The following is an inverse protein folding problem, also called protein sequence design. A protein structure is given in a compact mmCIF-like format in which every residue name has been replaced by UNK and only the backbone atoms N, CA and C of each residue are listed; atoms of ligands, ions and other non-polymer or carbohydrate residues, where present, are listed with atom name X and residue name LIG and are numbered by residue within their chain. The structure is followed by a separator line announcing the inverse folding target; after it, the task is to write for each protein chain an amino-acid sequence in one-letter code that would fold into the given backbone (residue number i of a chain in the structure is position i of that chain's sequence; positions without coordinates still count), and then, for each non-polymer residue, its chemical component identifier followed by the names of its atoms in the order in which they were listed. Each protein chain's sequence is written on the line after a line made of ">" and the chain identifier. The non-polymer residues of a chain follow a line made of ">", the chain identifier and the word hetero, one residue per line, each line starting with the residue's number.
data_IF_437675084280
#
_entry.id   IF_437675084280
#
_cell.length_a   1.000
_cell.length_b   1.000
_cell.length_c   1.000
_cell.angle_alpha   90.00
_cell.angle_beta   90.00
_cell.angle_gamma   90.00
#
_symmetry.space_group_name_H-M   'P 1'
#
loop_
_entity.id
_entity.type
_entity.pdbx_description
1 polymer ?
#
# COMPACT_ATOMS: atom_id res chain seq x y z
N UNK A 1 19.80 3.05 8.37
CA UNK A 1 20.22 2.97 6.92
C UNK A 1 19.13 2.74 6.15
N UNK A 2 18.94 2.44 4.83
CA UNK A 2 17.69 1.90 4.31
C UNK A 2 17.85 1.01 2.75
N UNK A 3 16.82 0.50 3.18
CA UNK A 3 16.92 -0.70 2.11
C UNK A 3 15.78 -0.58 0.88
N UNK A 4 16.46 -0.70 -0.55
CA UNK A 4 15.40 -0.16 -1.62
C UNK A 4 15.21 -1.55 -2.15
N UNK A 5 14.26 -1.57 -2.42
CA UNK A 5 13.41 -2.96 -3.66
C UNK A 5 12.88 -2.15 -4.49
N UNK A 6 12.87 -2.84 -5.90
CA UNK A 6 11.88 -2.38 -6.99
C UNK A 6 10.44 -3.84 -6.86
N UNK A 7 9.70 -3.12 -7.43
CA UNK A 7 8.40 -4.05 -7.19
C UNK A 7 7.49 -3.72 -8.33
N UNK A 8 7.21 -5.04 -8.72
CA UNK A 8 6.11 -5.08 -9.85
C UNK A 8 5.18 -5.54 -9.61
N UNK A 9 3.50 -4.91 -9.54
CA UNK A 9 2.49 -6.18 -9.72
C UNK A 9 1.99 -6.01 -10.85
N UNK A 10 1.90 -7.05 -11.45
CA UNK A 10 1.10 -7.63 -12.60
C UNK A 10 -0.33 -7.87 -12.08
N UNK A 11 -1.37 -7.07 -12.86
CA UNK A 11 -2.65 -7.37 -12.53
C UNK A 11 -3.18 -8.74 -13.55
N UNK A 12 -3.81 -9.43 -12.44
CA UNK A 12 -4.40 -10.97 -13.38
C UNK A 12 -5.96 -10.91 -14.08
N UNK A 13 -6.65 -9.63 -13.47
CA UNK A 13 -8.10 -9.22 -13.68
C UNK A 13 -7.64 -7.84 -14.05
N UNK A 14 -9.01 -7.26 -13.71
CA UNK A 14 -9.34 -5.54 -13.56
C UNK A 14 -8.37 -5.07 -12.89
N UNK A 15 -7.96 -3.90 -13.09
CA UNK A 15 -7.68 -3.09 -12.08
C UNK A 15 -8.80 -2.11 -12.04
N UNK A 16 -9.61 -2.04 -10.98
CA UNK A 16 -10.83 -0.88 -10.81
C UNK A 16 -10.11 0.61 -10.23
N UNK A 17 -11.06 1.55 -11.06
CA UNK A 17 -10.59 2.82 -10.48
C UNK A 17 -11.10 3.70 -9.02
N UNK A 18 -10.57 3.88 -7.83
CA UNK A 18 -10.93 4.35 -6.95
C UNK A 18 -11.59 5.82 -6.37
N UNK A 19 -10.63 6.55 -7.19
CA UNK A 19 -10.71 8.18 -7.07
C UNK A 19 -12.49 8.95 -7.29
N UNK A 20 -13.08 9.33 -7.12
CA UNK A 20 -14.52 9.65 -7.12
C UNK A 20 -13.70 10.87 -8.73
N UNK A 21 -14.70 10.83 -9.86
CA UNK A 21 -14.17 11.87 -10.39
C UNK A 21 -15.51 13.40 -10.44
N UNK A 22 -16.15 13.36 -9.70
CA UNK A 22 -17.37 14.72 -9.47
C UNK A 22 -16.28 15.11 -8.32
N UNK A 23 -16.16 16.67 -8.59
CA UNK A 23 -15.45 17.35 -7.92
C UNK A 23 -15.92 17.64 -6.70
N UNK A 24 -17.85 17.58 -6.62
CA UNK A 24 -18.29 17.88 -5.17
C UNK A 24 -18.03 16.41 -4.60
N UNK A 25 -17.96 15.24 -4.65
CA UNK A 25 -17.41 14.25 -4.24
C UNK A 25 -16.25 14.09 -3.66
N UNK A 26 -15.21 14.61 -4.63
CA UNK A 26 -13.64 14.40 -4.23
C UNK A 26 -13.58 14.94 -2.86
N UNK A 27 -14.43 16.89 -2.96
CA UNK A 27 -13.31 16.98 -1.16
C UNK A 27 -14.51 15.85 -0.07
N UNK A 28 -15.62 15.74 -0.02
CA UNK A 28 -15.83 14.67 0.85
C UNK A 28 -15.04 13.29 1.17
N UNK A 29 -14.49 12.91 0.04
CA UNK A 29 -13.54 11.85 0.06
C UNK A 29 -12.37 11.76 0.65
N UNK A 30 -11.99 13.31 0.04
CA UNK A 30 -10.38 13.37 0.78
C UNK A 30 -10.77 13.96 2.57
N UNK A 31 -12.03 14.43 2.89
CA UNK A 31 -12.30 14.51 4.54
C UNK A 31 -12.62 13.49 5.01
N UNK A 32 -13.23 12.34 4.03
CA UNK A 32 -12.86 10.31 4.85
C UNK A 32 -11.88 9.93 5.10
N UNK A 33 -10.70 10.19 4.40
CA UNK A 33 -9.95 9.44 4.19
C UNK A 33 -8.44 10.25 4.49
N UNK A 34 -8.80 11.91 4.97
CA UNK A 34 -7.74 12.69 5.15
C UNK A 34 -7.49 11.96 7.16
N UNK A 35 -5.96 12.11 7.00
CA UNK A 35 -5.52 11.91 8.89
C UNK A 35 -6.01 12.70 9.29
N UNK A 36 -6.51 12.02 10.47
CA UNK A 36 -7.25 13.14 12.09
C UNK A 36 -5.97 14.38 12.56
N UNK A 37 -4.69 13.64 12.39
CA UNK A 37 -3.67 14.76 12.86
C UNK A 37 -2.77 14.91 11.32
N UNK A 38 -1.80 15.96 10.82
CA UNK A 38 -1.76 16.32 9.56
C UNK A 38 0.11 16.37 9.91
N UNK A 39 0.82 15.31 9.53
CA UNK A 39 1.82 15.26 9.21
C UNK A 39 2.26 16.62 9.38
N UNK A 40 3.55 17.12 9.55
CA UNK A 40 4.36 18.61 9.39
C UNK A 40 4.34 18.57 7.82
N UNK A 41 5.41 17.42 7.23
CA UNK A 41 5.86 17.69 5.71
C UNK A 41 4.73 17.15 4.77
N UNK A 42 3.48 16.69 5.74
CA UNK A 42 2.26 16.63 4.30
C UNK A 42 1.82 17.51 3.00
N UNK A 43 1.10 17.57 1.98
CA UNK A 43 0.27 18.36 1.17
C UNK A 43 -0.64 18.71 2.13
N UNK A 44 -1.43 19.63 1.90
CA UNK A 44 -2.49 20.23 2.51
C UNK A 44 -3.90 19.49 2.26
N UNK A 45 -4.81 19.66 2.25
CA UNK A 45 -6.32 19.28 2.11
C UNK A 45 -6.21 20.03 1.26
N UNK A 46 -6.19 21.15 0.74
CA UNK A 46 -6.22 22.34 -0.18
C UNK A 46 -5.47 21.39 -1.32
N UNK A 47 -3.69 21.38 -1.02
CA UNK A 47 -3.33 20.73 -1.89
C UNK A 47 -3.86 19.44 -2.79
N UNK A 48 -4.28 18.30 -2.20
CA UNK A 48 -4.56 17.59 -2.42
C UNK A 48 -5.73 17.46 -3.02
N UNK A 49 -6.61 18.58 -2.84
CA UNK A 49 -7.76 18.63 -3.40
C UNK A 49 -7.60 19.81 -4.89
N UNK A 50 -6.80 20.65 -4.46
CA UNK A 50 -6.08 20.89 -5.93
C UNK A 50 -5.62 20.43 -7.01
N UNK A 51 -4.87 19.19 -6.68
CA UNK A 51 -4.45 18.05 -7.43
C UNK A 51 -5.70 17.02 -7.74
N UNK A 52 -6.54 16.35 -6.89
CA UNK A 52 -6.97 15.89 -7.46
C UNK A 52 -7.94 16.30 -8.79
N UNK A 53 -8.93 17.46 -8.25
CA UNK A 53 -9.55 18.27 -9.48
C UNK A 53 -8.81 18.41 -10.63
N UNK A 54 -7.63 18.75 -10.73
CA UNK A 54 -6.94 19.25 -11.93
C UNK A 54 -6.92 17.92 -12.32
N UNK A 55 -6.78 16.79 -12.02
CA UNK A 55 -6.25 15.43 -12.36
C UNK A 55 -7.40 14.53 -12.62
N UNK A 56 -8.64 15.08 -12.45
CA UNK A 56 -10.18 14.24 -12.80
C UNK A 56 -10.98 15.14 -14.18
N UNK A 57 -11.89 14.50 -14.81
CA UNK A 57 -12.52 14.91 -15.77
C UNK A 57 -13.71 16.31 -15.27
N UNK A 58 -14.06 16.76 -15.61
CA UNK A 58 -15.52 18.07 -15.38
C UNK A 58 -16.66 17.10 -16.67
N UNK A 59 -17.42 16.94 -15.86
CA UNK A 59 -18.83 15.99 -16.86
C UNK A 59 -20.29 16.93 -15.73
N UNK A 60 -20.44 17.94 -16.84
CA UNK A 60 -21.98 18.38 -16.44
C UNK A 60 -23.16 17.53 -15.76
N UNK A 61 -24.05 18.09 -15.31
CA UNK A 61 -25.39 17.47 -14.86
C UNK A 61 -25.99 16.16 -15.20
N UNK A 62 -26.54 15.38 -13.71
CA UNK A 62 -27.80 15.23 -12.69
C UNK A 62 -28.13 14.01 -13.73
N UNK A 63 -27.66 12.83 -13.30
CA UNK A 63 -28.25 11.52 -12.52
C UNK A 63 -27.32 11.30 -11.30
N UNK A 64 -27.53 11.02 -9.95
CA UNK A 64 -26.15 10.43 -9.03
C UNK A 64 -25.29 9.45 -9.29
N UNK A 65 -24.39 9.76 -10.24
CA UNK A 65 -23.47 8.86 -11.15
C UNK A 65 -22.16 8.93 -10.12
N UNK A 66 -22.14 8.23 -9.38
CA UNK A 66 -20.69 8.22 -8.55
C UNK A 66 -19.62 7.55 -9.26
N UNK A 67 -18.73 8.24 -10.22
CA UNK A 67 -17.66 7.69 -11.38
C UNK A 67 -16.45 7.22 -10.41
N UNK A 68 -15.98 6.58 -10.16
CA UNK A 68 -14.23 6.01 -9.78
C UNK A 68 -13.71 5.45 -11.08
N UNK A 69 -12.69 6.89 -11.18
CA UNK A 69 -11.80 6.31 -12.04
C UNK A 69 -10.69 6.61 -11.22
N UNK A 70 -9.48 6.56 -12.39
CA UNK A 70 -7.92 7.19 -11.79
C UNK A 70 -7.70 8.55 -11.92
N UNK A 71 -6.27 9.24 -11.83
CA UNK A 71 -6.18 9.85 -12.14
C UNK A 71 -5.41 9.77 -13.06
N UNK A 72 -5.08 11.07 -13.78
CA UNK A 72 -4.42 11.72 -15.03
C UNK A 72 -3.00 12.63 -14.82
N UNK A 73 -2.27 12.36 -15.64
CA UNK A 73 -0.91 13.42 -16.37
C UNK A 73 -1.10 13.13 -17.57
N UNK A 74 0.18 14.26 -17.59
CA UNK A 74 0.65 14.62 -19.31
C UNK A 74 0.79 12.93 -19.75
N UNK A 75 1.56 11.93 -18.99
CA UNK A 75 2.39 10.97 -18.88
C UNK A 75 1.20 9.62 -19.03
N UNK A 76 0.03 9.59 -18.19
CA UNK A 76 -1.03 8.66 -18.45
C UNK A 76 -1.53 8.44 -17.25
N UNK A 77 -2.60 7.45 -17.15
CA UNK A 77 -3.16 7.18 -15.88
C UNK A 77 -2.20 6.55 -14.60
N UNK A 78 -2.26 7.18 -13.20
CA UNK A 78 -1.35 6.41 -12.53
C UNK A 78 -2.25 6.81 -11.57
N UNK A 79 -1.51 5.98 -10.26
CA UNK A 79 -2.11 5.68 -8.95
C UNK A 79 -1.24 6.64 -8.14
N UNK A 80 -1.37 6.90 -6.50
CA UNK A 80 -0.66 7.43 -5.51
C UNK A 80 0.09 6.48 -5.30
N UNK A 81 1.34 6.77 -5.10
CA UNK A 81 1.90 5.47 -3.49
C UNK A 81 1.52 5.80 -2.47
N UNK A 82 0.68 6.58 -2.07
CA UNK A 82 -0.39 6.41 -0.84
C UNK A 82 -1.13 5.56 -0.73
N UNK A 83 -1.97 5.73 -1.85
CA UNK A 83 -3.32 4.43 -1.90
C UNK A 83 -2.13 2.92 -1.88
N UNK A 84 -1.22 2.63 -2.71
CA UNK A 84 -0.14 1.76 -2.16
C UNK A 84 0.02 1.45 -0.95
N UNK A 85 0.55 2.53 -0.34
CA UNK A 85 1.05 1.83 1.06
C UNK A 85 0.10 1.97 1.83
N UNK A 86 -1.12 2.36 1.89
CA UNK A 86 -2.52 2.13 2.43
C UNK A 86 -2.97 0.88 1.88
N UNK A 87 -2.68 0.26 1.12
CA UNK A 87 -3.09 -1.18 0.88
C UNK A 87 -2.45 -2.17 1.41
N UNK A 88 -0.81 -1.64 1.23
CA UNK A 88 0.21 -2.75 2.39
C UNK A 88 0.01 -2.68 3.51
N UNK A 89 -0.37 -1.76 4.05
CA UNK A 89 -0.73 -1.53 5.51
C UNK A 89 -2.24 -2.06 5.98
N UNK A 90 -3.43 -1.98 5.16
CA UNK A 90 -4.66 -3.11 5.76
C UNK A 90 -4.13 -4.54 5.24
N UNK A 91 -3.63 -5.00 4.55
CA UNK A 91 -2.68 -6.31 4.33
C UNK A 91 -2.21 -6.84 5.50
N UNK A 92 -1.07 -6.46 5.83
CA UNK A 92 -0.94 -6.41 7.42
C UNK A 92 -1.65 -6.40 8.50
N UNK A 93 -2.36 -5.59 8.28
CA UNK A 93 -3.31 -5.52 9.54
C UNK A 93 -4.28 -6.88 9.59
N UNK A 94 -4.26 -7.35 8.13
CA UNK A 94 -5.03 -8.36 8.31
C UNK A 94 -4.63 -9.80 8.61
N UNK A 95 -3.02 -9.62 8.50
CA UNK A 95 -1.96 -10.61 9.12
C UNK A 95 -1.83 -10.38 10.04
N UNK A 96 -1.83 -9.48 11.17
CA UNK A 96 -0.78 -9.50 12.59
C UNK A 96 -1.32 -10.58 13.17
N UNK A 97 -2.48 -10.80 13.41
CA UNK A 97 -2.56 -12.32 14.77
C UNK A 97 -1.23 -13.39 13.43
N UNK A 98 -2.00 -13.65 12.27
CA UNK A 98 -0.71 -15.11 11.58
C UNK A 98 1.06 -14.33 11.95
N UNK A 99 0.68 -13.24 11.36
CA UNK A 99 2.81 -12.72 11.50
C UNK A 99 3.08 -12.83 12.81
N UNK A 100 1.74 -12.59 14.02
CA UNK A 100 2.60 -12.55 15.42
C UNK A 100 2.52 -14.23 15.95
N UNK A 101 1.85 -15.13 15.17
CA UNK A 101 2.21 -16.47 15.68
C UNK A 101 3.33 -16.89 14.81
N UNK A 102 3.40 -16.42 13.60
CA UNK A 102 4.38 -17.64 12.57
C UNK A 102 6.15 -16.93 12.50
N UNK A 103 5.91 -15.49 12.28
CA UNK A 103 7.08 -15.15 12.24
C UNK A 103 7.54 -14.72 13.46
N UNK A 104 7.31 -14.85 14.50
CA UNK A 104 8.06 -14.57 15.98
C UNK A 104 9.08 -15.73 16.56
N UNK A 105 9.10 -16.87 15.53
CA UNK A 105 10.42 -17.75 16.21
C UNK A 105 11.76 -17.43 16.08
N UNK A 106 12.01 -16.91 15.24
CA UNK A 106 13.26 -16.41 15.04
C UNK A 106 14.27 -15.97 16.32
N UNK A 107 14.04 -15.71 17.59
CA UNK A 107 14.68 -15.49 19.13
C UNK A 107 16.11 -15.11 18.96
N UNK A 108 16.83 -15.73 17.48
CA UNK A 108 18.14 -15.98 17.53
C UNK A 108 18.87 -14.26 16.51
N UNK A 109 18.22 -13.62 16.68
CA UNK A 109 18.82 -12.27 15.44
C UNK A 109 19.47 -11.17 16.17
N UNK A 110 19.24 -11.35 18.08
CA UNK A 110 19.93 -10.20 18.74
C UNK A 110 20.76 -10.65 19.51
N UNK A 111 21.07 -11.18 19.82
CA UNK A 111 22.47 -10.92 20.98
C UNK A 111 23.41 -9.98 20.83
N UNK A 112 22.67 -8.83 21.38
CA UNK A 112 23.81 -7.58 21.89
C UNK A 112 25.40 -8.31 22.50
N UNK A 113 25.89 -7.75 21.11
CA UNK A 113 27.38 -7.96 21.55
C UNK A 113 27.85 -7.80 23.19
N UNK A 114 28.33 -8.50 24.10
CA UNK A 114 28.19 -8.85 25.16
C UNK A 114 29.26 -7.64 25.63
N UNK A 115 29.31 -6.94 26.51
CA UNK A 115 30.34 -6.04 27.06
C UNK A 115 31.46 -7.06 27.68
N UNK A 116 32.80 -6.69 27.60
CA UNK A 116 33.68 -7.52 28.09
C UNK A 116 33.27 -7.48 29.37
N UNK A 117 34.04 -8.81 29.55
CA UNK A 117 33.85 -10.29 30.35
C UNK A 117 34.10 -9.63 32.18
N UNK A 118 34.05 -8.94 32.32
CA UNK A 118 35.22 -8.31 33.68
C UNK A 118 33.69 -7.61 34.75
N UNK A 119 32.95 -7.44 34.31
CA UNK A 119 31.38 -6.71 34.83
C UNK A 119 30.35 -7.61 35.26
N UNK A 120 30.31 -9.10 35.01
CA UNK A 120 29.07 -10.38 35.39
C UNK A 120 29.12 -10.72 36.17
N UNK A 121 27.92 -9.64 36.95
CA UNK A 121 26.93 -10.15 38.41
C UNK A 121 26.64 -11.37 37.60
N UNK A 122 26.08 -12.62 38.68
CA UNK A 122 25.44 -13.59 38.47
C UNK A 122 24.31 -13.67 37.75
N UNK A 123 24.09 -13.91 36.35
CA UNK A 123 22.45 -13.92 36.16
C UNK A 123 21.81 -14.90 36.39
N UNK A 124 20.92 -14.21 37.27
CA UNK A 124 19.37 -14.47 37.21
C UNK A 124 19.10 -15.15 35.73
N UNK A 125 18.31 -16.29 35.51
CA UNK A 125 17.64 -16.92 34.33
C UNK A 125 16.55 -16.01 33.97
N UNK A 126 16.02 -15.24 33.47
CA UNK A 126 15.09 -14.01 33.14
C UNK A 126 14.56 -14.79 32.28
N UNK A 127 13.13 -15.16 32.22
CA UNK A 127 12.27 -15.90 31.51
C UNK A 127 11.78 -14.36 30.50
N UNK A 128 12.93 -15.47 29.01
CA UNK A 128 12.59 -14.40 27.82
C UNK A 128 10.97 -14.08 27.65
N UNK A 129 10.57 -13.12 27.33
CA UNK A 129 9.18 -12.76 27.64
C UNK A 129 8.74 -12.32 26.11
N UNK A 130 7.78 -13.19 25.98
CA UNK A 130 6.65 -13.15 24.24
C UNK A 130 5.97 -12.26 24.32
N UNK A 131 5.64 -11.36 25.49
CA UNK A 131 5.06 -9.83 25.54
C UNK A 131 5.41 -9.13 24.51
N UNK A 132 7.03 -8.90 24.51
CA UNK A 132 7.20 -7.81 23.40
C UNK A 132 6.83 -7.85 21.88
N UNK A 133 6.74 -9.55 21.73
CA UNK A 133 6.96 -9.19 20.25
C UNK A 133 5.80 -9.24 19.53
N UNK A 134 4.59 -9.81 20.43
CA UNK A 134 2.78 -9.63 20.33
C UNK A 134 2.31 -8.36 20.35
N UNK A 135 3.24 -7.25 20.93
CA UNK A 135 3.31 -6.17 21.40
C UNK A 135 3.31 -4.96 19.95
N UNK A 136 4.67 -5.11 19.26
CA UNK A 136 5.30 -5.05 18.44
C UNK A 136 4.28 -5.59 16.82
N UNK A 137 3.79 -6.50 17.26
CA UNK A 137 3.09 -6.66 15.85
C UNK A 137 1.42 -6.23 16.49
N UNK A 138 1.18 -6.37 16.64
CA UNK A 138 -0.02 -5.36 17.16
C UNK A 138 -0.32 -4.32 16.25
N UNK A 139 0.80 -3.26 16.34
CA UNK A 139 1.13 -1.96 15.99
C UNK A 139 1.63 -2.04 14.83
N UNK A 140 1.53 -3.14 13.89
CA UNK A 140 2.21 -3.21 12.42
C UNK A 140 2.10 -2.33 11.39
N UNK A 141 0.53 -1.82 11.54
CA UNK A 141 0.34 -0.81 10.62
C UNK A 141 0.85 0.81 10.93
N UNK A 142 0.92 1.53 12.19
CA UNK A 142 2.24 2.22 12.23
C UNK A 142 3.47 2.10 11.92
N UNK A 143 3.79 1.07 12.45
CA UNK A 143 5.23 0.38 12.05
C UNK A 143 5.54 0.80 10.57
N UNK A 144 4.76 0.07 9.86
CA UNK A 144 4.78 0.63 8.26
C UNK A 144 4.20 1.59 7.67
N UNK A 145 3.78 2.46 8.77
CA UNK A 145 3.42 3.99 8.05
C UNK A 145 4.69 4.88 8.53
N UNK A 146 5.74 4.14 9.27
CA UNK A 146 6.78 6.04 9.89
C UNK A 146 8.26 4.91 9.07
N UNK A 147 7.82 3.93 8.27
CA UNK A 147 9.17 2.50 7.54
C UNK A 147 9.35 2.19 6.44
N UNK A 148 8.12 2.92 5.81
CA UNK A 148 8.02 2.01 4.12
C UNK A 148 7.20 3.11 3.31
N UNK A 149 7.88 3.55 2.85
CA UNK A 149 7.61 4.65 1.85
C UNK A 149 8.29 4.29 -0.18
N UNK A 150 7.22 5.04 -0.84
CA UNK A 150 6.87 4.53 -2.14
C UNK A 150 7.12 5.62 -3.26
N UNK A 151 8.11 5.20 -4.13
CA UNK A 151 8.87 5.96 -4.94
C UNK A 151 8.84 5.56 -6.38
N UNK A 152 8.35 6.52 -7.16
CA UNK A 152 7.70 7.67 -7.35
C UNK A 152 6.50 8.50 -7.16
N UNK A 153 6.10 9.03 -6.21
CA UNK A 153 4.73 9.16 -5.68
C UNK A 153 3.63 9.20 -6.42
N UNK A 154 3.77 9.15 -8.13
CA UNK A 154 2.99 8.75 -8.99
C UNK A 154 3.47 7.48 -9.94
N UNK A 155 2.68 6.74 -9.26
CA UNK A 155 3.11 5.18 -9.89
C UNK A 155 2.18 5.12 -11.20
N UNK A 156 2.39 5.47 -12.29
CA UNK A 156 1.88 5.51 -13.80
C UNK A 156 1.21 3.98 -13.87
N UNK A 157 0.11 3.71 -14.17
CA UNK A 157 -0.70 2.28 -15.22
C UNK A 157 0.30 1.57 -16.31
N UNK A 158 0.48 0.84 -16.18
CA UNK A 158 1.51 0.05 -17.54
C UNK A 158 0.63 -0.72 -17.92
N UNK A 159 0.88 -0.66 -19.42
CA UNK A 159 0.71 -2.07 -20.37
C UNK A 159 1.88 -2.03 -21.29
N UNK A 160 2.02 -3.44 -21.39
CA UNK A 160 3.47 -3.66 -22.38
C UNK A 160 4.80 -2.63 -22.15
N UNK A 161 4.50 -2.41 -20.59
CA UNK A 161 6.06 -1.16 -20.38
C UNK A 161 5.24 -0.40 -20.64
N UNK A 162 4.56 0.48 -21.07
CA UNK A 162 4.38 1.30 -21.52
C UNK A 162 3.25 2.40 -20.85
N UNK A 163 3.00 3.53 -20.45
CA UNK A 163 1.37 4.65 -19.63
C UNK A 163 0.55 4.02 -20.62
N UNK A 164 -0.81 3.47 -19.45
CA UNK A 164 -1.44 3.41 -20.23
C UNK A 164 -1.73 5.06 -20.45
N UNK A 165 -2.84 4.99 -21.33
CA UNK A 165 -3.60 6.93 -21.86
C UNK A 165 -5.16 7.03 -20.83
N UNK A 166 -5.71 6.02 -21.01
CA UNK A 166 -7.22 5.97 -21.20
C UNK A 166 -7.38 4.13 -20.49
N UNK A 167 -8.71 4.73 -19.86
CA UNK A 167 -9.47 3.07 -19.19
C UNK A 167 -9.62 2.60 -20.39
N UNK A 168 -10.00 1.16 -20.13
CA UNK A 168 -10.51 0.04 -21.27
C UNK A 168 -11.94 0.05 -21.54
N UNK A 169 -12.59 0.11 -20.25
CA UNK A 169 -13.84 0.43 -19.93
C UNK A 169 -14.28 0.95 -18.92
N UNK A 170 -16.11 1.00 -18.91
CA UNK A 170 -16.42 1.13 -17.24
C UNK A 170 -17.26 0.01 -16.91
N UNK A 171 -18.43 -0.16 -15.92
CA UNK A 171 -19.21 -0.89 -15.38
C UNK A 171 -20.08 -0.46 -14.77
N UNK A 172 -21.64 -0.24 -14.98
CA UNK A 172 -22.13 -0.09 -13.60
C UNK A 172 -22.70 -0.71 -12.44
N UNK A 173 -22.83 -0.29 -11.32
CA UNK A 173 -22.86 -1.19 -10.54
C UNK A 173 -23.90 -0.32 -9.46
N UNK A 174 -25.27 -1.21 -8.96
CA UNK A 174 -26.25 -0.46 -8.39
C UNK A 174 -25.72 -0.71 -6.79
N UNK A 175 -25.79 0.28 -6.51
CA UNK A 175 -25.54 0.50 -4.88
C UNK A 175 -26.35 0.57 -4.00
N UNK A 176 -26.91 -0.39 -2.54
CA UNK A 176 -27.49 -0.12 -1.71
C UNK A 176 -27.21 0.67 -0.26
N UNK A 177 -27.56 1.64 0.27
CA UNK A 177 -26.84 1.90 1.09
C UNK A 177 -28.13 2.32 2.25
N UNK A 178 -27.57 2.06 3.38
CA UNK A 178 -29.17 2.36 4.77
C UNK A 178 -28.41 4.03 4.74
N UNK A 179 -29.14 4.98 4.91
CA UNK A 179 -29.04 6.12 5.72
C UNK A 179 -29.48 6.19 7.16
N UNK A 180 -29.56 7.46 7.89
CA UNK A 180 -30.61 7.89 8.84
C UNK A 180 -31.70 8.19 8.59
N UNK A 181 -32.01 8.80 7.28
CA UNK A 181 -33.15 8.89 6.31
C UNK A 181 -33.67 7.90 5.80
N UNK A 182 -32.91 6.92 6.06
CA UNK A 182 -33.37 5.00 5.24
C UNK A 182 -32.82 5.11 4.14
N UNK A 183 -33.46 4.03 3.27
CA UNK A 183 -32.82 2.98 2.09
C UNK A 183 -32.67 4.59 0.72
N UNK A 184 -31.19 4.30 0.31
CA UNK A 184 -31.16 5.13 -0.64
C UNK A 184 -30.40 4.40 -1.50
N UNK A 185 -30.68 4.51 -3.09
CA UNK A 185 -29.97 3.19 -3.86
C UNK A 185 -29.38 4.35 -5.04
N UNK A 186 -28.40 4.30 -5.16
CA UNK A 186 -27.32 4.88 -6.19
C UNK A 186 -26.99 4.07 -7.33
N UNK A 187 -26.58 4.44 -8.51
CA UNK A 187 -25.74 4.27 -9.54
C UNK A 187 -24.32 4.15 -9.66
N UNK A 188 -23.28 3.23 -9.15
CA UNK A 188 -22.28 3.55 -9.37
C UNK A 188 -21.64 3.40 -10.71
N UNK A 189 -20.47 4.29 -11.47
CA UNK A 189 -20.09 3.57 -12.40
C UNK A 189 -18.49 3.41 -12.31
N UNK A 190 -17.83 2.14 -12.56
CA UNK A 190 -16.50 2.05 -12.25
C UNK A 190 -15.63 1.79 -13.53
N UNK A 191 -15.18 2.74 -13.40
CA UNK A 191 -13.85 2.50 -15.12
C UNK A 191 -12.44 1.74 -14.39
N UNK A 192 -11.93 0.82 -15.51
CA UNK A 192 -11.30 0.02 -15.18
C UNK A 192 -10.07 0.06 -16.17
N UNK A 193 -9.05 -0.64 -16.03
CA UNK A 193 -8.12 -0.80 -16.96
C UNK A 193 -7.70 -2.48 -16.73
N UNK A 194 -8.17 -3.14 -17.86
CA UNK A 194 -7.60 -4.48 -18.00
C UNK A 194 -6.00 -5.00 -17.56
N UNK A 195 -5.75 -5.83 -17.33
CA UNK A 195 -4.53 -6.54 -16.56
C UNK A 195 -3.28 -5.43 -16.64
N UNK A 196 -2.84 -4.79 -15.66
CA UNK A 196 -1.94 -3.75 -16.25
C UNK A 196 -0.72 -4.19 -15.24
N UNK A 197 0.47 -2.99 -15.54
CA UNK A 197 1.39 -3.49 -14.70
C UNK A 197 1.54 -1.97 -13.71
N UNK A 198 2.03 -2.16 -12.40
CA UNK A 198 1.95 -0.93 -11.44
C UNK A 198 3.89 -1.66 -11.44
N UNK A 199 4.95 -0.35 -12.10
CA UNK A 199 6.34 -0.74 -11.21
C UNK A 199 6.63 0.52 -10.16
N UNK A 200 7.25 0.15 -9.07
CA UNK A 200 7.46 1.20 -8.24
C UNK A 200 9.03 0.63 -7.34
N UNK A 201 9.57 1.08 -6.67
CA UNK A 201 10.48 1.21 -5.13
C UNK A 201 9.86 1.41 -4.16
N UNK A 202 10.14 0.59 -3.51
CA UNK A 202 9.98 0.44 -2.16
C UNK A 202 11.02 0.72 -0.68
N UNK A 203 10.92 2.16 -0.30
CA UNK A 203 11.78 2.10 0.64
C UNK A 203 11.72 2.08 1.79
N UNK A 204 12.49 0.53 2.12
CA UNK A 204 12.08 0.36 4.10
C UNK A 204 13.28 0.27 4.79
N UNK A 205 12.86 1.19 5.93
CA UNK A 205 13.96 1.27 6.94
C UNK A 205 14.62 -0.05 7.33
N UNK A 206 16.18 0.16 7.31
CA UNK A 206 16.56 -1.15 7.62
C UNK A 206 16.22 -0.99 9.57
N UNK A 207 16.19 -1.18 10.22
CA UNK A 207 16.27 -1.32 11.42
C UNK A 207 15.50 -2.68 12.14
N UNK A 208 15.46 -3.58 11.52
CA UNK A 208 15.44 -5.58 11.55
C UNK A 208 13.54 -5.15 11.97
N UNK A 209 12.56 -4.39 11.79
CA UNK A 209 11.43 -4.15 12.19
C UNK A 209 10.51 -4.89 11.37
N UNK A 210 10.61 -4.29 9.71
CA UNK A 210 9.74 -4.96 8.74
C UNK A 210 11.01 -5.94 7.82
N UNK A 211 11.10 -6.83 8.09
CA UNK A 211 12.06 -7.94 7.33
C UNK A 211 11.42 -8.40 5.95
N UNK A 212 12.12 -9.26 5.04
CA UNK A 212 11.63 -9.40 3.60
C UNK A 212 10.65 -10.63 3.78
N UNK A 213 10.41 -11.08 4.55
CA UNK A 213 9.41 -12.35 5.35
C UNK A 213 8.14 -11.63 5.64
N UNK A 214 8.67 -10.84 6.26
CA UNK A 214 6.88 -9.90 6.77
C UNK A 214 6.69 -9.10 5.08
N UNK A 215 7.37 -8.60 4.32
CA UNK A 215 6.91 -8.24 3.05
C UNK A 215 6.21 -9.37 2.05
N UNK A 216 6.71 -10.06 2.01
CA UNK A 216 6.86 -11.30 0.85
C UNK A 216 4.96 -11.97 1.52
N UNK A 217 4.96 -11.90 2.81
CA UNK A 217 3.73 -12.20 3.21
C UNK A 217 2.56 -11.58 3.18
N UNK A 218 2.83 -10.00 3.62
CA UNK A 218 1.94 -9.03 3.12
C UNK A 218 1.88 -8.86 1.35
N UNK A 219 2.69 -9.20 0.42
CA UNK A 219 2.33 -9.05 -1.21
C UNK A 219 1.84 -10.73 -1.11
N UNK A 220 1.86 -11.63 -0.45
CA UNK A 220 1.24 -12.70 -1.33
C UNK A 220 -0.41 -12.76 -0.52
N UNK A 221 -0.35 -12.07 0.38
CA UNK A 221 -1.71 -11.71 0.78
C UNK A 221 -2.41 -10.68 -0.32
N UNK A 222 -1.86 -9.76 -0.26
CA UNK A 222 -2.28 -8.53 -1.34
C UNK A 222 -2.60 -9.03 -2.49
N UNK A 223 -1.86 -9.91 -2.95
CA UNK A 223 -2.07 -10.83 -4.82
C UNK A 223 -3.51 -11.29 -4.36
N UNK A 224 -3.97 -11.74 -3.50
CA UNK A 224 -5.49 -12.47 -3.43
C UNK A 224 -6.54 -12.18 -3.23
N UNK A 225 -5.96 -10.99 -2.12
CA UNK A 225 -7.38 -9.78 -1.91
C UNK A 225 -7.72 -8.92 -2.73
N UNK A 226 -6.50 -8.43 -3.31
CA UNK A 226 -6.61 -7.62 -4.46
C UNK A 226 -6.19 -6.20 -4.04
N UNK A 227 -5.68 -5.03 -5.66
CA UNK A 227 -5.52 -3.49 -4.79
C UNK A 227 -6.62 -2.54 -5.22
N UNK A 228 -7.51 -2.03 -5.34
CA UNK A 228 -8.14 -0.86 -6.12
C UNK A 228 -9.25 -0.72 -5.82
N UNK A 229 -10.42 -0.47 -6.68
CA UNK A 229 -11.72 -0.04 -6.32
C UNK A 229 -12.02 -1.67 -6.52
N UNK A 230 -13.21 -1.70 -5.98
CA UNK A 230 -14.13 -3.78 -6.20
C UNK A 230 -13.62 -4.59 -5.98
N UNK A 231 -12.36 -4.68 -5.03
CA UNK A 231 -11.29 -5.73 -4.29
C UNK A 231 -11.95 -6.96 -3.47
N UNK A 232 -13.15 -6.70 -2.92
CA UNK A 232 -14.12 -6.98 -2.42
C UNK A 232 -14.93 -8.10 -3.37
N UNK A 233 -15.27 -7.77 -4.54
CA UNK A 233 -15.88 -8.45 -5.88
C UNK A 233 -14.96 -9.33 -6.77
N UNK A 234 -13.93 -8.84 -5.65
CA UNK A 234 -12.16 -10.33 -6.42
C UNK A 234 -11.47 -9.17 -7.35
N UNK A 235 -11.89 -7.71 -8.00
CA UNK A 235 -10.96 -7.54 -8.91
C UNK A 235 -9.98 -7.25 -8.04
N UNK A 236 -8.55 -6.62 -8.73
CA UNK A 236 -7.33 -5.70 -8.57
C UNK A 236 -6.66 -7.20 -7.65
N UNK A 237 -6.63 -8.19 -8.39
CA UNK A 237 -6.13 -9.09 -7.89
C UNK A 237 -4.49 -9.33 -8.96
N UNK A 238 -3.58 -9.76 -8.30
CA UNK A 238 -1.81 -9.60 -9.38
C UNK A 238 -1.06 -10.62 -8.93
N UNK A 239 0.21 -10.77 -9.86
CA UNK A 239 1.03 -11.83 -9.40
C UNK A 239 2.16 -10.01 -8.90
N UNK A 240 3.36 -10.73 -7.98
CA UNK A 240 4.30 -9.92 -7.48
C UNK A 240 5.48 -10.44 -7.38
N UNK A 241 6.23 -9.12 -7.96
CA UNK A 241 7.89 -9.53 -7.85
C UNK A 241 8.78 -8.39 -6.89
N UNK A 242 9.28 -8.68 -6.48
CA UNK A 242 9.89 -7.91 -5.10
C UNK A 242 11.42 -8.05 -5.38
N UNK A 243 12.42 -7.25 -6.15
CA UNK A 243 13.93 -7.27 -6.25
C UNK A 243 14.91 -6.21 -5.02
N UNK A 244 15.54 -6.91 -3.94
CA UNK A 244 16.61 -5.87 -3.46
C UNK A 244 17.61 -5.19 -4.39
N UNK A 245 17.44 -3.91 -4.72
CA UNK A 245 18.35 -3.00 -5.12
C UNK A 245 19.43 -2.47 -4.53
N UNK A 246 18.68 -1.90 -3.36
CA UNK A 246 19.95 -1.31 -1.96
C UNK A 246 19.88 -1.99 -0.32
N UNK A 247 20.89 -1.71 0.12
CA UNK A 247 22.62 -2.63 -0.26
C UNK A 247 22.29 -3.53 -1.23
N UNK A 248 22.88 -3.81 -2.11
CA UNK A 248 23.22 -4.52 -3.18
C UNK A 248 23.63 -6.14 -2.22
N UNK A 249 22.67 -7.68 -2.56
CA UNK A 249 22.98 -8.41 -2.12
C UNK A 249 24.60 -9.02 -1.95
N UNK A 250 24.83 -9.68 -0.82
CA UNK A 250 26.15 -10.14 -0.46
C UNK A 250 26.52 -10.79 -1.83
N UNK A 251 25.76 -11.72 -2.39
CA UNK A 251 26.19 -12.88 -3.77
C UNK A 251 26.62 -12.48 -4.72
N UNK A 252 25.67 -10.75 -4.67
CA UNK A 252 25.91 -10.01 -5.94
C UNK A 252 27.16 -9.46 -6.36
N UNK A 253 27.46 -8.79 -4.63
CA UNK A 253 28.89 -8.11 -4.54
C UNK A 253 29.92 -9.11 -5.03
N UNK A 254 29.82 -10.67 -4.09
CA UNK A 254 30.73 -11.33 -4.10
C UNK A 254 30.86 -12.04 -6.00
N UNK A 255 29.98 -12.15 -6.62
CA UNK A 255 29.98 -12.29 -7.98
C UNK A 255 30.62 -11.33 -8.99
N UNK A 256 30.17 -9.92 -8.38
CA UNK A 256 30.97 -8.79 -9.25
C UNK A 256 32.10 -9.05 -9.09
N UNK A 257 32.92 -9.78 -8.01
CA UNK A 257 34.48 -9.84 -7.65
C UNK A 257 34.84 -11.12 -8.28
N UNK A 258 34.71 -11.74 -8.58
CA UNK A 258 34.74 -13.02 -9.17
C UNK A 258 35.62 -12.64 -10.45
#
# INVERSE_FOLDING_TARGET
>A
MWRRYEVTWRFTNLLCGSVPQNRELVRAWIESRAPKEKPPEGPSFDEIEAEVAATTDNVEDVIERITLGFQRDENGLFVRGATIRSHIKDCAYQLREYLAANLGADEEIFENEEAPESEKAPKKKGKKTTKGLKERIRNLKSILANRVYIEPYRVHILRDGKPVQKEDGQYDQAVHVMTALGPRSALKVIRYVERPTLKFELLVLDDGFITDAVLEAIFEYGSVHGYGGERSMGEGRYEWEMKQIWPPRVEEVLAAKA
#
